data_IF_315463715068
#
_entry.id   IF_315463715068
#
_cell.length_a   1.000
_cell.length_b   1.000
_cell.length_c   1.000
_cell.angle_alpha   90.00
_cell.angle_beta   90.00
_cell.angle_gamma   90.00
#
_symmetry.space_group_name_H-M   'P 1'
#
loop_
_entity.id
_entity.type
_entity.pdbx_description
1 polymer ?
#
# COMPACT_ATOMS: atom_id res chain seq x y z
N UNK A 1 -20.73 50.80 -43.77
CA UNK A 1 -21.15 49.44 -43.51
C UNK A 1 -20.05 48.56 -43.30
N UNK A 2 -19.28 49.18 -41.67
CA UNK A 2 -18.05 48.33 -41.44
C UNK A 2 -17.58 46.95 -40.82
N UNK A 3 -17.37 46.26 -41.91
CA UNK A 3 -16.82 44.60 -41.53
C UNK A 3 -15.94 44.93 -40.46
N UNK A 4 -16.43 44.39 -39.18
CA UNK A 4 -15.38 43.61 -38.28
C UNK A 4 -14.89 42.18 -39.07
N UNK A 5 -14.00 42.10 -38.92
CA UNK A 5 -13.50 40.28 -39.05
C UNK A 5 -11.71 40.90 -38.39
N UNK A 6 -11.41 39.53 -37.76
CA UNK A 6 -10.58 39.15 -37.22
C UNK A 6 -9.86 39.48 -35.76
N UNK A 7 -10.52 38.27 -34.86
CA UNK A 7 -9.40 37.44 -34.27
C UNK A 7 -10.10 36.83 -33.29
N UNK A 8 -10.20 35.93 -33.67
CA UNK A 8 -10.21 34.34 -33.06
C UNK A 8 -9.37 33.47 -33.09
N UNK A 9 -8.44 33.96 -33.51
CA UNK A 9 -7.40 32.79 -33.69
C UNK A 9 -6.48 32.52 -32.22
N UNK A 10 -6.75 32.73 -31.71
CA UNK A 10 -5.84 32.34 -30.29
C UNK A 10 -6.18 31.42 -29.46
N UNK A 11 -7.19 30.53 -29.78
CA UNK A 11 -7.47 29.11 -29.26
C UNK A 11 -6.33 28.03 -29.40
N UNK A 12 -5.46 27.32 -28.45
CA UNK A 12 -5.07 25.92 -28.80
C UNK A 12 -3.66 25.94 -29.60
N UNK A 13 -2.75 26.79 -29.26
CA UNK A 13 -1.43 26.33 -29.38
C UNK A 13 -1.43 25.00 -28.24
N UNK A 14 -1.65 23.96 -28.80
CA UNK A 14 -1.69 22.94 -28.28
C UNK A 14 -0.42 22.88 -27.38
N UNK A 15 0.24 23.01 -25.81
CA UNK A 15 1.46 23.13 -25.26
C UNK A 15 1.96 22.13 -25.62
N UNK A 16 3.15 22.00 -26.18
CA UNK A 16 4.08 21.62 -26.46
C UNK A 16 4.98 20.49 -25.54
N UNK A 17 4.60 19.16 -25.54
CA UNK A 17 5.11 18.08 -25.11
C UNK A 17 6.09 18.87 -24.40
N UNK A 18 6.44 18.78 -23.12
CA UNK A 18 7.92 19.35 -22.44
C UNK A 18 8.37 17.61 -22.90
N UNK A 19 9.64 18.56 -22.91
CA UNK A 19 10.62 17.25 -23.11
C UNK A 19 11.00 16.59 -21.78
N UNK A 20 10.45 15.30 -21.39
CA UNK A 20 10.90 14.74 -20.12
C UNK A 20 12.56 14.39 -19.88
N UNK A 21 13.07 14.92 -18.40
CA UNK A 21 14.24 14.88 -18.24
C UNK A 21 14.41 12.87 -18.17
N UNK A 22 15.58 13.00 -18.00
CA UNK A 22 16.02 11.61 -17.75
C UNK A 22 15.44 10.46 -16.60
N UNK A 23 15.51 11.31 -15.48
CA UNK A 23 14.89 10.98 -14.60
C UNK A 23 13.13 10.74 -14.21
N UNK A 24 12.66 11.54 -15.32
CA UNK A 24 11.38 11.45 -15.48
C UNK A 24 10.66 10.47 -16.16
N UNK A 25 11.42 10.12 -17.43
CA UNK A 25 11.47 8.97 -18.37
C UNK A 25 11.65 8.12 -17.73
N UNK A 26 12.75 7.14 -16.74
CA UNK A 26 13.17 6.40 -15.65
C UNK A 26 12.19 6.06 -14.87
N UNK A 27 11.92 7.26 -14.23
CA UNK A 27 10.71 7.19 -13.33
C UNK A 27 9.11 6.81 -13.79
N UNK A 28 8.65 7.16 -15.00
CA UNK A 28 7.94 6.51 -15.94
C UNK A 28 7.83 5.57 -16.06
N UNK A 29 8.91 4.96 -16.58
CA UNK A 29 8.82 2.92 -16.89
C UNK A 29 8.80 2.42 -16.08
N UNK A 30 9.65 3.27 -14.62
CA UNK A 30 9.60 2.03 -13.15
C UNK A 30 8.01 1.92 -12.79
N UNK A 31 7.06 3.23 -12.84
CA UNK A 31 6.00 3.01 -12.65
C UNK A 31 5.11 2.15 -13.71
N UNK A 32 4.76 2.52 -14.88
CA UNK A 32 4.53 1.80 -15.73
C UNK A 32 4.39 0.37 -15.99
N UNK A 33 5.82 -0.64 -15.92
CA UNK A 33 6.49 -1.40 -15.64
C UNK A 33 5.65 -2.24 -14.11
N UNK A 34 5.83 -1.71 -12.99
CA UNK A 34 5.43 -2.22 -12.05
C UNK A 34 3.57 -1.34 -12.05
N UNK A 35 3.12 -1.07 -12.43
CA UNK A 35 1.85 -0.97 -12.63
C UNK A 35 1.35 -2.29 -13.52
N UNK A 36 2.07 -2.05 -14.93
CA UNK A 36 1.49 -3.63 -15.66
C UNK A 36 1.81 -4.87 -14.69
N UNK A 37 3.01 -5.13 -14.24
CA UNK A 37 3.34 -6.50 -13.68
C UNK A 37 2.44 -6.23 -12.55
N UNK A 38 1.68 -5.68 -11.48
CA UNK A 38 0.28 -5.84 -10.13
C UNK A 38 -0.30 -6.45 -11.35
N UNK A 39 -1.09 -5.23 -11.99
CA UNK A 39 -2.08 -5.88 -12.94
C UNK A 39 -2.35 -7.53 -12.99
N UNK A 40 -1.19 -7.47 -14.09
CA UNK A 40 -0.93 -8.87 -14.25
C UNK A 40 -1.25 -10.16 -13.52
N UNK A 41 -0.31 -9.63 -12.30
CA UNK A 41 -0.60 -10.77 -11.16
C UNK A 41 -1.81 -10.70 -10.38
N UNK A 42 -3.34 -9.63 -10.41
CA UNK A 42 -4.44 -9.89 -9.73
C UNK A 42 -5.02 -10.34 -11.21
N UNK A 43 -4.92 -10.26 -12.62
CA UNK A 43 -5.62 -11.10 -13.71
C UNK A 43 -5.06 -12.51 -13.22
N UNK A 44 -3.71 -13.04 -13.32
CA UNK A 44 -3.53 -14.39 -13.22
C UNK A 44 -4.37 -14.79 -12.11
N UNK A 45 -4.55 -14.57 -10.90
CA UNK A 45 -4.87 -14.74 -9.49
C UNK A 45 -5.91 -14.72 -9.68
N UNK A 46 -6.66 -13.87 -9.99
CA UNK A 46 -8.49 -13.82 -10.54
C UNK A 46 -8.74 -15.01 -11.56
N UNK A 47 -8.11 -15.17 -12.80
CA UNK A 47 -9.12 -15.83 -13.64
C UNK A 47 -8.42 -17.47 -13.65
N UNK A 48 -7.15 -17.70 -12.83
CA UNK A 48 -6.61 -18.72 -12.47
C UNK A 48 -5.60 -18.93 -11.13
N UNK A 49 -7.55 -18.94 -10.17
CA UNK A 49 -6.78 -19.27 -8.88
C UNK A 49 -6.10 -20.44 -8.36
N UNK A 50 -5.07 -20.60 -7.70
CA UNK A 50 -4.82 -21.76 -6.75
C UNK A 50 -6.02 -22.83 -6.16
N UNK A 51 -5.64 -23.98 -6.21
CA UNK A 51 -6.49 -24.34 -5.13
C UNK A 51 -6.65 -23.98 -3.60
N UNK A 52 -5.10 -23.48 -3.29
CA UNK A 52 -5.16 -22.70 -1.92
C UNK A 52 -5.79 -21.45 -1.96
N UNK A 53 -5.60 -20.34 -2.97
CA UNK A 53 -6.37 -19.51 -3.29
C UNK A 53 -7.92 -19.45 -3.01
N UNK A 54 -8.00 -20.76 -3.83
CA UNK A 54 -10.10 -20.55 -4.07
C UNK A 54 -10.77 -21.18 -2.73
N UNK A 55 -9.59 -21.74 -1.86
CA UNK A 55 -10.03 -22.33 -0.73
C UNK A 55 -9.94 -21.29 0.41
N UNK A 56 -9.14 -20.15 -0.04
CA UNK A 56 -9.11 -18.98 1.06
C UNK A 56 -10.57 -18.07 1.02
N UNK A 57 -10.58 -17.45 2.43
CA UNK A 57 -11.64 -16.57 2.94
C UNK A 57 -11.97 -15.05 2.39
N UNK A 58 -10.86 -15.30 1.88
CA UNK A 58 -11.11 -13.75 0.85
C UNK A 58 -11.61 -14.27 -0.24
N UNK A 59 -11.24 -14.96 -1.58
CA UNK A 59 -11.54 -15.75 -2.43
C UNK A 59 -13.06 -16.44 -1.73
N UNK A 60 -13.34 -17.07 -1.44
CA UNK A 60 -14.48 -16.90 -1.46
C UNK A 60 -15.62 -16.09 -1.18
N UNK A 61 -14.98 -14.44 -0.26
CA UNK A 61 -16.09 -13.56 -0.08
C UNK A 61 -16.16 -12.89 -1.45
N UNK A 62 -14.84 -12.41 -1.81
CA UNK A 62 -14.95 -11.55 -2.82
C UNK A 62 -14.33 -12.01 -4.27
N UNK A 63 -14.05 -13.27 -4.29
CA UNK A 63 -14.14 -13.84 -5.85
C UNK A 63 -12.74 -13.48 -6.59
N UNK A 64 -13.36 -13.11 -7.80
CA UNK A 64 -11.92 -12.52 -8.57
C UNK A 64 -11.57 -11.29 -8.22
N UNK A 65 -12.02 -10.31 -7.48
CA UNK A 65 -11.69 -9.43 -6.90
C UNK A 65 -10.89 -9.56 -5.07
N UNK A 66 -10.24 -10.70 -4.65
CA UNK A 66 -10.02 -10.77 -3.70
C UNK A 66 -8.12 -10.59 -3.55
N UNK A 67 -7.47 -10.24 -4.29
CA UNK A 67 -6.02 -9.71 -4.25
C UNK A 67 -6.18 -8.08 -4.17
N UNK A 68 -7.40 -7.80 -4.78
CA UNK A 68 -7.20 -5.75 -4.55
C UNK A 68 -7.80 -5.36 -3.53
N UNK A 69 -7.77 -6.31 -1.93
CA UNK A 69 -8.12 -5.98 -0.59
C UNK A 69 -6.70 -6.36 -0.03
N UNK A 70 -5.57 -6.64 -0.16
CA UNK A 70 -4.17 -6.87 -0.05
C UNK A 70 -3.98 -5.68 0.08
N UNK A 71 -3.53 -4.93 1.39
CA UNK A 71 -2.66 -3.61 1.58
C UNK A 71 -1.45 -3.94 0.09
N UNK A 72 -0.98 -5.02 0.48
CA UNK A 72 0.32 -5.24 -0.31
C UNK A 72 0.08 -4.69 -2.09
N UNK A 73 -1.47 -5.31 -2.09
CA UNK A 73 -1.63 -4.94 -3.83
C UNK A 73 -2.26 -3.42 -4.13
N UNK A 74 -2.49 -2.80 -2.92
CA UNK A 74 -3.20 -1.68 -3.04
C UNK A 74 -1.78 -0.32 -2.80
N UNK A 75 -1.00 -0.84 -2.04
CA UNK A 75 0.39 0.12 -1.86
C UNK A 75 0.92 -0.12 -2.95
N UNK A 76 1.23 -0.99 -3.77
CA UNK A 76 1.67 -0.89 -5.17
C UNK A 76 1.20 -0.36 -6.30
N UNK A 77 -0.06 -0.51 -6.27
CA UNK A 77 -0.63 0.11 -7.33
C UNK A 77 -0.64 1.56 -7.53
N UNK A 78 -1.01 1.92 -5.87
CA UNK A 78 -0.91 2.89 -5.67
C UNK A 78 0.55 3.79 -5.54
N UNK A 79 1.56 3.44 -5.01
CA UNK A 79 2.90 3.75 -5.67
C UNK A 79 3.47 3.69 -6.90
N UNK A 80 2.94 2.92 -7.72
CA UNK A 80 3.00 2.46 -9.23
C UNK A 80 2.30 3.67 -9.98
N UNK A 81 1.30 4.07 -9.50
CA UNK A 81 0.60 5.63 -10.05
C UNK A 81 0.86 6.97 -9.65
N UNK A 82 1.38 6.54 -8.84
CA UNK A 82 2.20 8.34 -8.02
C UNK A 82 3.72 8.34 -8.75
N UNK A 83 4.42 7.02 -9.02
CA UNK A 83 5.55 7.76 -9.98
C UNK A 83 5.07 7.52 -11.45
N UNK A 84 4.13 7.51 -11.87
CA UNK A 84 3.21 7.94 -13.27
C UNK A 84 3.14 9.23 -12.84
N UNK A 85 2.42 9.57 -12.17
CA UNK A 85 1.62 11.23 -12.06
C UNK A 85 2.81 12.12 -11.71
N UNK A 86 3.73 11.71 -10.55
CA UNK A 86 4.90 12.88 -10.58
C UNK A 86 5.92 13.09 -11.97
N UNK A 87 5.85 11.77 -12.65
CA UNK A 87 6.76 12.23 -13.64
C UNK A 87 6.16 12.68 -14.58
N UNK A 88 4.84 12.81 -15.43
CA UNK A 88 4.07 13.45 -16.06
C UNK A 88 3.75 15.04 -15.38
N UNK A 89 3.69 15.25 -14.39
CA UNK A 89 3.31 16.41 -14.12
C UNK A 89 3.68 16.93 -12.47
N UNK A 90 4.89 17.76 -12.18
CA UNK A 90 5.51 17.72 -10.77
C UNK A 90 4.34 19.20 -10.18
N UNK A 91 3.86 18.89 -9.31
CA UNK A 91 3.24 19.65 -8.28
C UNK A 91 2.67 19.54 -6.73
N UNK A 92 1.74 19.86 -6.14
CA UNK A 92 1.98 19.43 -4.93
C UNK A 92 1.37 18.52 -4.80
N UNK A 93 0.44 17.82 -5.66
CA UNK A 93 -0.72 17.04 -5.67
C UNK A 93 -0.08 15.54 -5.69
N UNK A 94 0.98 15.38 -6.43
CA UNK A 94 1.86 14.91 -7.55
C UNK A 94 2.79 14.41 -6.28
N UNK A 95 2.74 15.03 -5.82
CA UNK A 95 4.46 15.02 -4.68
C UNK A 95 3.65 14.48 -3.32
N UNK A 96 2.42 14.92 -2.85
CA UNK A 96 2.14 14.69 -1.95
C UNK A 96 1.34 12.62 -2.55
N UNK A 97 1.00 12.49 -3.43
CA UNK A 97 0.86 11.29 -3.86
C UNK A 97 1.93 10.45 -3.78
N UNK A 98 3.20 10.76 -4.29
CA UNK A 98 4.39 10.19 -4.24
C UNK A 98 4.96 9.83 -2.88
N UNK A 99 4.74 10.83 -2.10
CA UNK A 99 5.38 10.82 -0.66
C UNK A 99 4.27 10.16 0.59
N UNK A 100 2.63 10.22 0.08
CA UNK A 100 1.90 8.34 0.83
C UNK A 100 2.38 7.39 0.21
N UNK A 101 2.79 7.39 -1.29
CA UNK A 101 2.91 6.14 -1.68
C UNK A 101 4.43 5.21 -1.04
N UNK A 102 5.07 6.38 -1.14
CA UNK A 102 6.82 5.80 -0.58
C UNK A 102 6.33 5.41 0.86
N UNK A 103 5.53 6.63 1.73
CA UNK A 103 5.30 5.39 3.27
C UNK A 103 4.65 4.32 2.59
N UNK A 104 4.04 4.08 2.21
CA UNK A 104 2.87 2.81 2.03
C UNK A 104 3.87 1.56 1.71
N UNK A 105 4.31 1.80 0.33
CA UNK A 105 5.00 0.69 -0.28
C UNK A 105 6.20 -0.02 1.08
N UNK A 106 6.82 1.33 1.85
CA UNK A 106 7.87 1.10 2.87
C UNK A 106 7.18 0.18 4.21
N UNK A 107 6.18 0.61 4.58
CA UNK A 107 5.20 -0.62 5.16
C UNK A 107 5.39 -1.75 4.54
N UNK A 108 4.72 -1.77 3.30
CA UNK A 108 4.87 -3.52 2.60
C UNK A 108 5.96 -4.11 2.81
N UNK A 109 7.19 -3.33 2.26
CA UNK A 109 8.56 -3.79 2.28
C UNK A 109 8.65 -4.32 3.70
N UNK A 110 8.61 -3.34 4.96
CA UNK A 110 9.02 -3.99 6.32
C UNK A 110 8.31 -4.79 6.73
N UNK A 111 6.98 -4.89 6.75
CA UNK A 111 5.55 -6.03 7.13
C UNK A 111 6.35 -7.17 6.50
N UNK A 112 6.10 -7.15 5.03
CA UNK A 112 6.31 -8.38 4.02
C UNK A 112 7.41 -8.98 5.16
N UNK A 113 8.69 -8.50 4.81
CA UNK A 113 10.14 -8.96 5.09
C UNK A 113 10.16 -9.54 6.46
N UNK A 114 9.58 -8.82 7.77
CA UNK A 114 9.72 -9.09 9.04
C UNK A 114 8.43 -10.12 9.66
N UNK A 115 7.35 -10.57 8.92
CA UNK A 115 6.30 -10.71 9.62
C UNK A 115 5.84 -12.16 8.40
N UNK A 116 6.54 -11.61 7.35
CA UNK A 116 5.08 -12.68 6.25
C UNK A 116 6.32 -13.42 5.38
N UNK A 117 7.55 -12.98 5.46
CA UNK A 117 8.44 -13.97 4.05
C UNK A 117 8.81 -15.38 4.72
N UNK A 118 8.95 -15.67 5.83
CA UNK A 118 9.03 -17.00 6.27
C UNK A 118 7.64 -17.88 6.59
N UNK A 119 6.83 -17.37 6.06
CA UNK A 119 5.48 -17.83 5.79
C UNK A 119 5.05 -18.21 3.98
N UNK A 120 5.90 -17.57 3.93
CA UNK A 120 5.78 -17.68 1.78
C UNK A 120 6.03 -18.77 1.06
N UNK A 121 4.95 -19.10 0.09
CA UNK A 121 5.50 -20.44 -0.68
C UNK A 121 6.89 -19.92 -1.72
N UNK A 122 8.15 -20.38 -1.31
CA UNK A 122 8.93 -20.56 -1.80
C UNK A 122 9.31 -21.63 -3.14
N UNK A 123 7.87 -22.33 -3.08
CA UNK A 123 8.86 -23.50 -3.28
C UNK A 123 8.59 -23.68 -5.40
N UNK A 124 7.45 -22.63 -5.93
CA UNK A 124 7.93 -22.54 -7.49
C UNK A 124 8.59 -21.48 -7.89
N UNK A 125 8.75 -21.20 -8.85
CA UNK A 125 9.80 -20.07 -9.55
C UNK A 125 8.67 -18.98 -9.60
N UNK A 126 7.28 -19.01 -10.07
CA UNK A 126 6.23 -18.31 -10.14
C UNK A 126 6.19 -17.61 -9.00
N UNK A 127 5.80 -18.22 -7.64
CA UNK A 127 5.26 -18.21 -6.13
C UNK A 127 6.22 -17.05 -5.61
N UNK A 128 7.16 -17.58 -6.10
CA UNK A 128 9.10 -16.74 -5.32
C UNK A 128 8.84 -15.30 -6.32
N UNK A 129 9.07 -15.64 -7.75
CA UNK A 129 9.58 -14.16 -8.64
C UNK A 129 8.17 -13.32 -8.28
N UNK A 130 6.65 -13.82 -8.26
CA UNK A 130 5.29 -12.97 -7.98
C UNK A 130 6.04 -12.01 -6.47
N UNK A 131 6.59 -13.16 -5.27
CA UNK A 131 6.39 -12.25 -4.13
C UNK A 131 7.63 -11.43 -4.28
N UNK A 132 8.74 -12.18 -4.71
CA UNK A 132 9.86 -11.03 -4.90
C UNK A 132 9.53 -9.54 -5.63
N UNK A 133 8.85 -9.65 -6.66
CA UNK A 133 8.59 -8.63 -7.48
C UNK A 133 7.79 -7.44 -6.88
N UNK A 134 6.85 -7.71 -5.55
CA UNK A 134 5.85 -6.88 -5.11
C UNK A 134 6.76 -6.72 -3.80
N UNK A 135 7.07 -7.54 -2.94
CA UNK A 135 8.16 -6.88 -1.86
C UNK A 135 9.31 -6.67 -2.08
N UNK A 136 10.05 -6.96 -2.82
CA UNK A 136 11.22 -6.09 -3.08
C UNK A 136 11.07 -5.33 -4.16
N UNK A 137 11.03 -5.52 -5.70
CA UNK A 137 11.42 -5.12 -6.87
C UNK A 137 10.97 -3.39 -7.23
N UNK A 138 9.42 -3.71 -6.45
CA UNK A 138 8.71 -2.24 -6.54
C UNK A 138 8.90 -1.38 -5.27
N UNK A 139 9.59 -1.58 -4.51
CA UNK A 139 9.67 -1.21 -3.44
C UNK A 139 11.24 -0.37 -3.73
N UNK A 140 11.58 -1.09 -4.41
CA UNK A 140 13.19 -0.76 -4.68
C UNK A 140 13.36 0.33 -5.76
N UNK A 141 12.27 0.31 -6.80
CA UNK A 141 12.47 1.13 -7.63
C UNK A 141 11.66 2.52 -7.34
N UNK A 142 10.44 2.11 -6.37
CA UNK A 142 10.15 3.71 -6.03
C UNK A 142 10.92 4.46 -4.88
N UNK A 143 12.34 3.57 -4.31
CA UNK A 143 13.29 4.06 -3.70
C UNK A 143 13.70 4.72 -4.48
N UNK A 144 14.58 4.29 -5.67
CA UNK A 144 15.69 4.90 -6.49
C UNK A 144 15.12 6.07 -7.30
N UNK A 145 13.64 5.89 -7.78
CA UNK A 145 13.09 6.98 -7.87
C UNK A 145 12.69 8.71 -6.92
N UNK A 146 12.65 8.28 -5.70
CA UNK A 146 12.98 9.07 -4.57
C UNK A 146 13.89 9.92 -4.88
N UNK A 147 15.27 8.90 -4.71
CA UNK A 147 16.21 9.28 -4.54
C UNK A 147 16.53 10.52 -5.58
N UNK A 148 16.68 10.39 -6.91
CA UNK A 148 16.09 11.15 -8.27
C UNK A 148 16.04 12.47 -7.98
N UNK A 149 14.53 12.58 -6.92
CA UNK A 149 13.93 13.57 -6.68
C UNK A 149 14.11 14.12 -5.10
N UNK A 150 15.01 13.60 -4.62
CA UNK A 150 15.39 13.81 -3.17
C UNK A 150 15.43 15.55 -2.42
N UNK A 151 15.80 16.36 -3.85
CA UNK A 151 16.33 17.79 -3.51
C UNK A 151 14.64 19.01 -4.32
N UNK A 152 13.65 17.62 -4.93
CA UNK A 152 12.85 18.27 -5.35
C UNK A 152 11.62 17.98 -4.35
N UNK A 153 11.49 16.54 -4.33
CA UNK A 153 10.19 16.09 -3.06
C UNK A 153 10.36 16.95 -1.91
N UNK A 154 8.84 17.45 -1.78
CA UNK A 154 8.68 18.17 -0.12
C UNK A 154 7.58 16.79 1.25
N UNK A 155 8.26 16.76 2.08
CA UNK A 155 7.39 16.18 3.14
C UNK A 155 6.95 17.09 3.71
N UNK A 156 5.07 17.45 3.50
CA UNK A 156 4.54 18.40 3.95
C UNK A 156 4.31 17.68 5.68
N UNK A 157 4.11 18.39 6.76
CA UNK A 157 4.01 18.20 7.71
C UNK A 157 2.24 17.20 8.01
N UNK A 158 1.35 17.66 7.10
CA UNK A 158 0.08 17.45 6.77
C UNK A 158 0.08 16.11 6.23
N UNK A 159 1.17 15.70 5.15
CA UNK A 159 1.11 14.45 4.61
C UNK A 159 1.68 13.31 5.39
N UNK A 160 2.59 13.63 6.81
CA UNK A 160 3.05 12.85 7.56
C UNK A 160 1.82 12.85 8.42
N UNK A 161 1.22 13.57 8.82
CA UNK A 161 0.19 13.37 10.71
C UNK A 161 -1.43 12.60 9.42
N UNK A 162 -1.29 12.56 8.17
CA UNK A 162 -2.61 12.03 7.29
C UNK A 162 -1.97 10.85 6.67
N UNK A 163 -1.25 10.55 6.77
CA UNK A 163 -0.53 8.95 6.39
C UNK A 163 -1.46 7.94 7.14
N UNK A 164 -1.66 8.03 8.39
CA UNK A 164 -2.19 6.93 9.14
C UNK A 164 -3.38 6.33 9.27
N UNK A 165 -4.47 7.56 8.43
CA UNK A 165 -5.12 7.39 8.24
C UNK A 165 -6.16 6.33 7.48
N UNK A 166 -5.30 6.20 6.02
CA UNK A 166 -5.64 4.57 5.41
C UNK A 166 -5.18 3.82 5.82
N UNK A 167 -3.81 2.88 6.72
CA UNK A 167 -3.86 2.04 7.20
C UNK A 167 -4.90 1.46 8.46
N UNK A 168 -5.16 2.92 9.23
CA UNK A 168 -6.36 2.99 10.01
C UNK A 168 -7.64 2.40 9.50
N UNK A 169 -8.01 2.94 8.95
CA UNK A 169 -9.40 2.54 7.68
C UNK A 169 -9.17 0.74 7.18
N UNK A 170 -8.14 0.65 6.54
CA UNK A 170 -7.61 -0.65 6.28
C UNK A 170 -7.87 -1.45 7.61
N UNK A 171 -7.48 -1.02 8.98
CA UNK A 171 -7.08 -1.85 10.11
C UNK A 171 -9.17 -2.34 10.62
N UNK A 172 -9.76 -1.52 10.50
CA UNK A 172 -11.12 -1.02 10.66
C UNK A 172 -11.49 -2.00 9.29
N UNK A 173 -11.36 -1.72 8.10
CA UNK A 173 -12.38 -2.84 7.32
C UNK A 173 -11.75 -4.04 7.75
N UNK A 174 -10.17 -4.75 7.78
CA UNK A 174 -10.20 -5.99 8.43
C UNK A 174 -10.97 -6.41 9.60
N UNK A 175 -10.86 -5.50 11.16
CA UNK A 175 -11.80 -5.78 12.08
C UNK A 175 -13.09 -5.92 11.90
N UNK A 176 -13.69 -5.54 10.73
CA UNK A 176 -14.78 -5.61 10.48
C UNK A 176 -15.44 -6.70 9.66
N UNK A 177 -14.30 -6.77 8.89
CA UNK A 177 -14.58 -8.36 7.87
C UNK A 177 -14.25 -9.24 8.84
N UNK A 178 -13.56 -9.67 9.92
CA UNK A 178 -13.38 -10.62 10.55
C UNK A 178 -14.55 -10.90 11.44
N UNK A 179 -14.89 -9.97 12.03
CA UNK A 179 -16.43 -10.15 12.86
C UNK A 179 -17.61 -10.29 12.54
N UNK A 180 -17.73 -10.00 11.35
CA UNK A 180 -18.24 -10.08 10.02
C UNK A 180 -19.35 -11.55 9.49
N UNK A 181 -17.57 -12.36 9.56
CA UNK A 181 -17.72 -13.67 8.84
C UNK A 181 -17.56 -14.69 9.77
N UNK A 182 -17.62 -14.20 11.16
CA UNK A 182 -16.59 -15.20 12.72
C UNK A 182 -18.20 -15.97 12.69
N UNK A 183 -17.76 -17.42 13.10
CA UNK A 183 -18.95 -18.23 13.00
C UNK A 183 -20.00 -18.93 11.71
N UNK A 184 -19.19 -18.25 10.40
CA UNK A 184 -20.00 -18.52 9.27
C UNK A 184 -19.93 -20.02 8.61
N UNK A 185 -20.85 -20.01 8.14
CA UNK A 185 -21.10 -21.92 7.78
C UNK A 185 -19.76 -21.71 6.66
N UNK A 186 -20.12 -20.93 5.48
CA UNK A 186 -19.62 -20.94 4.63
C UNK A 186 -18.11 -20.71 4.51
N UNK A 187 -17.17 -20.30 5.78
CA UNK A 187 -15.76 -20.14 5.59
C UNK A 187 -15.58 -21.51 6.55
N UNK A 188 -15.07 -22.43 6.18
CA UNK A 188 -14.62 -23.38 6.86
C UNK A 188 -13.42 -23.81 6.17
N UNK A 189 -12.31 -24.58 6.97
CA UNK A 189 -11.45 -25.61 6.37
C UNK A 189 -11.89 -26.82 7.46
N UNK A 190 -11.28 -27.87 6.56
CA UNK A 190 -11.63 -29.14 7.32
C UNK A 190 -9.85 -29.75 7.69
N UNK A 191 -9.90 -29.44 8.86
CA UNK A 191 -9.17 -29.96 9.63
C UNK A 191 -8.73 -31.74 9.65
N UNK A 192 -7.85 -32.29 8.67
CA UNK A 192 -7.79 -33.38 8.43
C UNK A 192 -7.20 -34.27 9.85
N UNK A 193 -6.42 -34.09 10.81
CA UNK A 193 -5.70 -34.58 12.18
C UNK A 193 -6.88 -34.65 13.07
N UNK A 194 -8.03 -33.69 12.94
CA UNK A 194 -9.16 -34.03 14.05
C UNK A 194 -10.26 -34.34 13.17
N UNK A 195 -10.46 -34.69 12.17
CA UNK A 195 -11.64 -34.69 11.52
C UNK A 195 -12.68 -34.13 11.38
N UNK A 196 -12.14 -32.49 11.69
CA UNK A 196 -13.48 -31.80 12.11
C UNK A 196 -13.52 -30.33 11.00
N UNK A 197 -14.78 -29.93 10.90
CA UNK A 197 -15.11 -28.62 10.11
C UNK A 197 -14.47 -27.56 11.31
N UNK A 198 -13.77 -26.84 10.95
CA UNK A 198 -13.47 -25.39 11.71
C UNK A 198 -13.83 -24.28 10.90
N UNK A 199 -14.60 -23.74 11.45
CA UNK A 199 -15.00 -22.44 10.79
C UNK A 199 -14.24 -21.60 11.40
N UNK A 200 -14.12 -20.26 10.80
CA UNK A 200 -12.73 -18.94 10.09
C UNK A 200 -13.79 -18.12 10.05
N UNK A 201 -13.19 -16.96 10.89
CA UNK A 201 -13.42 -16.02 10.39
C UNK A 201 -12.45 -15.39 8.70
N UNK A 202 -13.12 -14.86 8.33
CA UNK A 202 -12.18 -14.55 7.57
C UNK A 202 -10.81 -13.35 7.86
N UNK A 203 -9.83 -13.95 7.83
CA UNK A 203 -8.72 -12.84 7.83
C UNK A 203 -7.19 -12.65 6.93
N UNK A 204 -7.06 -11.78 6.95
CA UNK A 204 -6.73 -11.06 5.48
C UNK A 204 -4.90 -11.21 5.36
N UNK A 205 -4.43 -11.30 6.92
CA UNK A 205 -3.00 -11.17 7.05
C UNK A 205 -3.33 -12.00 8.17
N UNK A 206 -2.22 -13.45 8.11
CA UNK A 206 -1.83 -13.67 9.48
C UNK A 206 -1.71 -13.59 10.86
N UNK A 207 -0.71 -12.56 11.13
CA UNK A 207 -0.22 -11.86 11.94
C UNK A 207 -1.14 -10.90 12.56
N UNK A 208 -2.22 -10.22 11.72
CA UNK A 208 -3.60 -9.65 12.17
C UNK A 208 -4.61 -10.41 12.49
N UNK A 209 -4.76 -11.78 12.57
CA UNK A 209 -5.36 -12.78 13.31
C UNK A 209 -6.08 -12.26 14.37
N UNK A 210 -7.24 -11.61 14.82
CA UNK A 210 -7.81 -11.26 16.10
C UNK A 210 -8.06 -12.55 17.13
N UNK A 211 -8.19 -13.73 16.79
CA UNK A 211 -8.10 -14.88 17.71
C UNK A 211 -6.95 -14.71 18.23
N UNK A 212 -5.72 -14.63 17.10
CA UNK A 212 -4.31 -15.25 17.32
C UNK A 212 -3.08 -14.26 16.98
N UNK A 213 -3.70 -12.37 17.49
CA UNK A 213 -2.88 -11.50 17.14
C UNK A 213 -1.08 -11.76 17.38
N UNK A 214 -0.74 -11.32 16.06
CA UNK A 214 0.61 -11.60 15.85
C UNK A 214 1.44 -13.09 15.80
N UNK A 215 0.52 -14.06 15.54
CA UNK A 215 0.65 -15.24 15.77
C UNK A 215 1.06 -15.82 17.14
N UNK A 216 0.49 -15.12 18.18
CA UNK A 216 0.88 -15.30 19.72
C UNK A 216 -0.44 -16.42 20.00
N UNK A 217 -0.03 -17.90 20.12
CA UNK A 217 -1.10 -18.86 20.48
C UNK A 217 -2.39 -18.96 21.85
N UNK A 218 -1.09 -18.29 22.65
CA UNK A 218 -1.85 -18.17 23.73
C UNK A 218 -2.81 -16.95 24.13
N UNK A 219 -3.14 -16.04 23.18
CA UNK A 219 -3.76 -15.30 22.95
C UNK A 219 -5.30 -15.68 22.56
N UNK A 220 -5.27 -16.57 22.04
CA UNK A 220 -6.73 -17.37 21.62
C UNK A 220 -7.48 -17.87 22.78
N UNK A 221 -6.45 -18.17 23.97
CA UNK A 221 -7.24 -18.52 25.50
C UNK A 221 -8.18 -17.56 26.67
N UNK A 222 -7.05 -16.51 26.13
CA UNK A 222 -6.93 -15.12 26.85
C UNK A 222 -7.51 -14.07 25.74
N UNK A 223 -8.40 -13.32 26.54
CA UNK A 223 -9.19 -12.25 26.04
C UNK A 223 -8.53 -10.89 26.12
N UNK A 224 -7.67 -11.13 27.74
CA UNK A 224 -6.99 -9.87 27.86
C UNK A 224 -5.78 -9.44 27.40
N UNK A 225 -4.96 -10.64 27.03
CA UNK A 225 -3.89 -10.56 25.86
C UNK A 225 -4.16 -10.57 24.78
N UNK A 226 -5.35 -10.78 24.31
CA UNK A 226 -5.44 -10.40 22.92
C UNK A 226 -5.80 -9.30 22.49
N UNK A 227 -7.07 -8.87 23.37
CA UNK A 227 -7.34 -7.26 23.57
C UNK A 227 -6.50 -6.21 23.72
N UNK A 228 -4.94 -6.93 24.05
CA UNK A 228 -4.02 -6.02 24.43
C UNK A 228 -3.22 -6.17 23.32
N UNK A 229 -2.81 -7.18 22.54
CA UNK A 229 -2.07 -7.55 21.31
C UNK A 229 -2.87 -6.55 20.23
N UNK A 230 -3.99 -6.63 20.04
CA UNK A 230 -4.50 -5.87 19.06
C UNK A 230 -4.36 -4.14 19.07
N UNK A 231 -4.35 -3.99 20.63
CA UNK A 231 -4.35 -2.84 20.41
C UNK A 231 -3.04 -2.18 20.23
N UNK A 232 -2.07 -2.76 20.48
CA UNK A 232 -0.41 -2.94 19.94
C UNK A 232 -0.74 -2.61 18.60
N UNK A 233 -0.98 -3.92 17.95
CA UNK A 233 -1.21 -3.93 16.55
C UNK A 233 -1.99 -2.35 16.17
N UNK A 234 -2.90 -1.78 16.33
CA UNK A 234 -3.20 -0.51 16.14
C UNK A 234 -2.41 0.74 16.26
N UNK A 235 -1.93 0.76 17.72
CA UNK A 235 -0.64 1.59 17.64
C UNK A 235 0.41 1.91 16.83
N UNK A 236 1.10 0.28 16.52
CA UNK A 236 1.60 0.32 16.12
C UNK A 236 1.55 0.95 14.33
N UNK A 237 0.42 -0.04 13.68
CA UNK A 237 -0.18 0.95 12.30
C UNK A 237 -0.28 2.39 12.25
N UNK A 238 -0.45 2.79 13.72
CA UNK A 238 -0.84 4.65 13.47
C UNK A 238 0.83 5.19 13.51
N UNK A 239 1.84 4.75 14.21
CA UNK A 239 3.02 4.90 14.06
C UNK A 239 4.06 4.34 13.15
N UNK A 240 3.95 3.66 12.27
CA UNK A 240 4.90 3.04 10.85
C UNK A 240 4.31 3.96 10.19
N UNK A 241 3.34 4.56 9.37
CA UNK A 241 3.47 5.64 8.81
C UNK A 241 3.86 6.73 9.07
N UNK A 242 3.66 7.55 10.39
CA UNK A 242 4.67 8.70 10.80
C UNK A 242 6.23 8.21 11.07
N UNK A 243 6.30 7.30 11.76
CA UNK A 243 8.41 6.87 12.03
C UNK A 243 8.94 6.45 10.56
N UNK A 244 8.00 6.01 9.24
CA UNK A 244 8.83 5.95 7.99
C UNK A 244 8.41 7.26 7.31
N UNK A 245 7.83 8.04 7.32
CA UNK A 245 7.55 9.46 7.07
C UNK A 245 8.94 10.30 7.03
N UNK A 246 9.20 10.54 8.75
CA UNK A 246 10.10 10.97 9.63
C UNK A 246 11.35 10.47 9.40
N UNK A 247 11.69 8.75 8.80
CA UNK A 247 12.86 8.66 8.57
C UNK A 247 12.87 8.78 7.29
N UNK A 248 12.68 9.20 6.19
CA UNK A 248 12.99 9.12 4.88
C UNK A 248 13.12 10.65 5.09
N UNK A 249 12.90 11.63 5.21
CA UNK A 249 12.74 13.08 5.43
C UNK A 249 15.07 13.24 6.23
N UNK A 250 14.78 12.64 6.96
CA UNK A 250 16.22 12.19 7.64
C UNK A 250 17.31 11.53 6.76
N UNK A 251 17.00 10.58 6.13
CA UNK A 251 18.10 9.44 5.05
C UNK A 251 18.28 10.30 3.83
N UNK A 252 16.89 10.92 3.52
CA UNK A 252 17.39 11.14 2.35
C UNK A 252 17.50 12.68 2.40
N UNK A 253 17.58 13.19 3.57
CA UNK A 253 17.81 14.53 3.51
C UNK A 253 16.67 15.49 2.99
N UNK A 254 15.59 15.29 2.67
CA UNK A 254 14.16 15.50 2.09
C UNK A 254 13.94 17.32 2.66
N UNK A 255 13.27 18.17 1.92
CA UNK A 255 12.62 19.27 2.23
C UNK A 255 11.60 18.71 3.05
N UNK A 256 11.22 19.38 4.56
CA UNK A 256 10.41 19.44 5.05
C UNK A 256 9.97 20.43 5.70
N UNK A 257 7.93 20.83 5.52
CA UNK A 257 7.83 22.33 5.63
C UNK A 257 6.67 21.83 6.61
N UNK A 258 7.32 22.40 7.68
CA UNK A 258 6.44 23.00 8.92
C UNK A 258 6.03 23.87 9.06
N UNK A 259 4.69 23.89 8.43
CA UNK A 259 3.62 24.62 7.87
C UNK A 259 2.61 24.64 9.25
N UNK A 260 2.98 24.84 10.67
CA UNK A 260 1.88 25.42 11.26
C UNK A 260 2.47 26.91 12.28
N UNK A 261 1.73 27.85 11.66
CA UNK A 261 2.29 29.66 12.30
C UNK A 261 1.86 29.01 13.61
N UNK A 262 1.53 28.38 14.09
CA UNK A 262 0.72 28.18 15.81
C UNK A 262 2.31 27.68 16.58
N UNK A 263 3.31 27.47 16.19
CA UNK A 263 4.32 27.13 16.97
C UNK A 263 5.19 28.03 16.78
N UNK A 264 5.19 28.99 15.74
CA UNK A 264 5.71 30.19 15.76
C UNK A 264 5.89 31.49 16.77
N UNK A 265 4.65 30.87 17.55
CA UNK A 265 3.60 31.92 18.50
C UNK A 265 4.06 31.38 19.63
N UNK A 266 5.18 30.11 19.83
CA UNK A 266 5.35 29.92 21.22
C UNK A 266 7.24 29.72 21.17
N UNK A 267 7.47 30.67 20.58
CA UNK A 267 9.18 30.63 20.78
C UNK A 267 9.05 31.61 22.15
N UNK A 268 9.21 30.80 23.36
CA UNK A 268 10.40 31.12 24.47
C UNK A 268 11.69 31.04 23.91
#
# INVERSE_FOLDING_TARGET
MSMKNNNLTQYMSVKVYKNLSRNDLMTLIFGVVSFVAILIFILITGFFPTKDTQESGMYKLFGFFNDFFYFTTQSNLFISLALIAYSVKKNNKTNNFLAFGIIYITITFVVYWILLAWQSNWSTFYNAFRSFMVHFIVPMLAYISLYFYRKEVVFTKKTLWTSPLYLFGYSLFTLILYYSTLNNEYYYTYDTKTKAIKYFAVVVYGFANYQKPLYIAGAANNLGLRVFLIVIIFIIFVLLPLGFGYAFVKLFKLKYESNFKFLKKFKI
#
